data_IF_764006355447
#
_entry.id   IF_764006355447
#
_cell.length_a   1.000
_cell.length_b   1.000
_cell.length_c   1.000
_cell.angle_alpha   90.00
_cell.angle_beta   90.00
_cell.angle_gamma   90.00
#
_symmetry.space_group_name_H-M   'P 1'
#
loop_
_entity.id
_entity.type
_entity.pdbx_description
1 polymer ?
#
# COMPACT_ATOMS: atom_id res chain seq x y z
N UNK A 1 27.34 0.18 9.76
CA UNK A 1 26.47 1.07 10.62
C UNK A 1 25.11 -0.02 10.66
N UNK A 2 25.57 -0.60 12.18
CA UNK A 2 24.79 -1.70 12.34
C UNK A 2 23.01 -1.42 12.14
N UNK A 3 22.47 -2.00 11.35
CA UNK A 3 20.47 -1.43 11.34
C UNK A 3 20.09 -2.14 12.38
N UNK A 4 19.37 -1.50 13.18
CA UNK A 4 18.73 -1.31 14.66
C UNK A 4 17.45 -2.41 14.34
N UNK A 5 17.09 -3.50 14.26
CA UNK A 5 15.88 -4.23 14.06
C UNK A 5 15.16 -4.14 15.18
N UNK A 6 13.75 -3.31 14.78
CA UNK A 6 12.98 -3.21 15.73
C UNK A 6 12.37 -4.79 16.05
N UNK A 7 12.64 -5.13 17.17
CA UNK A 7 11.86 -6.30 17.69
C UNK A 7 10.77 -6.24 18.37
N UNK A 8 9.04 -6.33 16.89
CA UNK A 8 7.92 -6.43 17.54
C UNK A 8 7.69 -7.53 18.17
N UNK A 9 7.64 -6.82 19.16
CA UNK A 9 7.18 -8.00 21.00
C UNK A 9 5.74 -8.45 20.59
N UNK A 10 6.12 -10.10 20.97
CA UNK A 10 4.80 -10.71 20.87
C UNK A 10 3.59 -10.43 21.97
N UNK A 11 3.37 -9.16 22.50
CA UNK A 11 2.07 -8.19 22.75
C UNK A 11 1.70 -7.16 22.45
N UNK A 12 1.18 -7.07 20.73
CA UNK A 12 0.70 -6.37 20.51
C UNK A 12 -0.99 -6.37 20.88
N UNK A 13 -1.41 -5.98 22.02
CA UNK A 13 -2.79 -6.22 22.50
C UNK A 13 -3.78 -5.22 21.02
N UNK A 14 -4.81 -5.97 20.98
CA UNK A 14 -5.91 -5.34 20.08
C UNK A 14 -5.86 -3.66 20.02
N UNK A 15 -5.96 -3.36 18.86
CA UNK A 15 -5.91 -1.61 19.00
C UNK A 15 -7.39 -1.50 19.93
N UNK A 16 -7.63 0.11 20.78
CA UNK A 16 -8.36 -0.03 21.48
C UNK A 16 -9.47 0.60 20.40
N UNK A 17 -10.43 0.05 21.06
CA UNK A 17 -11.94 0.09 20.64
C UNK A 17 -12.53 1.75 20.03
N UNK A 18 -11.60 2.57 20.46
CA UNK A 18 -11.83 3.87 19.78
C UNK A 18 -11.31 4.05 18.77
N UNK A 19 -9.93 3.31 18.16
CA UNK A 19 -9.85 3.66 16.94
C UNK A 19 -10.72 3.36 15.39
N UNK A 20 -11.27 1.74 16.11
CA UNK A 20 -12.34 1.18 15.14
C UNK A 20 -14.06 2.35 14.77
N UNK A 21 -14.43 2.94 15.63
CA UNK A 21 -15.33 3.66 16.52
C UNK A 21 -15.02 4.57 15.53
N UNK A 22 -13.86 6.06 15.34
CA UNK A 22 -13.20 6.83 14.96
C UNK A 22 -13.74 6.38 13.16
N UNK A 23 -12.62 5.36 12.72
CA UNK A 23 -13.23 4.98 11.49
C UNK A 23 -14.16 4.74 11.14
N UNK A 24 -15.22 4.30 11.48
CA UNK A 24 -16.87 4.19 11.03
C UNK A 24 -17.63 5.34 10.96
N UNK A 25 -17.01 6.55 11.53
CA UNK A 25 -17.70 7.60 11.38
C UNK A 25 -17.15 8.49 10.56
N UNK A 26 -16.01 8.40 9.70
CA UNK A 26 -15.46 9.00 8.95
C UNK A 26 -15.30 8.45 7.40
N UNK A 27 -15.40 7.59 7.39
CA UNK A 27 -15.23 6.49 5.88
C UNK A 27 -16.74 5.43 6.02
N UNK A 28 -17.32 6.07 4.76
CA UNK A 28 -18.59 5.59 4.99
C UNK A 28 -18.71 4.78 3.79
N UNK A 29 -17.55 4.24 3.20
CA UNK A 29 -17.26 3.23 1.93
C UNK A 29 -16.38 2.06 2.39
N UNK A 30 -16.77 1.14 2.62
CA UNK A 30 -16.14 -0.21 3.06
C UNK A 30 -15.79 -0.81 1.77
N UNK A 31 -14.56 -1.89 1.87
CA UNK A 31 -14.28 -2.48 0.84
C UNK A 31 -14.52 -3.86 1.31
N UNK A 32 -14.99 -4.41 0.62
CA UNK A 32 -15.47 -6.07 0.90
C UNK A 32 -14.78 -6.91 0.48
N UNK A 33 -13.72 -6.21 -0.59
CA UNK A 33 -12.31 -7.34 -1.46
C UNK A 33 -11.44 -7.29 -0.09
N UNK A 34 -11.75 -6.14 0.65
CA UNK A 34 -10.28 -6.33 1.42
C UNK A 34 -10.84 -6.78 2.36
N UNK A 35 -12.18 -6.65 2.98
CA UNK A 35 -12.27 -7.36 4.42
C UNK A 35 -12.65 -9.13 3.98
N UNK A 36 -12.85 -9.56 2.83
CA UNK A 36 -12.99 -10.61 2.36
C UNK A 36 -12.00 -11.66 2.72
N UNK A 37 -10.76 -11.05 2.17
CA UNK A 37 -9.12 -11.20 2.28
C UNK A 37 -8.77 -11.11 3.34
N UNK A 38 -9.28 -10.58 4.11
CA UNK A 38 -8.39 -9.61 5.33
C UNK A 38 -8.30 -9.78 6.52
N UNK A 39 -9.98 -9.99 6.88
CA UNK A 39 -10.54 -9.90 8.26
C UNK A 39 -9.68 -10.95 9.41
N UNK A 40 -9.70 -10.63 10.54
CA UNK A 40 -9.09 -11.40 11.28
C UNK A 40 -7.38 -11.31 11.59
N UNK A 41 -6.50 -10.80 9.87
CA UNK A 41 -5.34 -11.23 9.61
C UNK A 41 -4.84 -9.81 10.51
N UNK A 42 -3.68 -9.78 10.74
CA UNK A 42 -2.54 -8.37 11.24
C UNK A 42 -2.01 -8.28 10.00
N UNK A 43 -1.92 -7.14 9.48
CA UNK A 43 -1.19 -6.33 8.40
C UNK A 43 -0.35 -5.16 8.78
N UNK A 44 0.07 -4.39 7.80
CA UNK A 44 0.96 -3.37 7.74
C UNK A 44 0.52 -2.97 6.58
N UNK A 45 0.18 -1.20 6.86
CA UNK A 45 -0.64 -0.75 6.02
C UNK A 45 0.53 -0.12 5.20
N UNK A 46 0.95 0.49 4.34
CA UNK A 46 1.70 1.54 3.97
C UNK A 46 1.19 2.80 3.22
N UNK A 47 1.76 3.87 3.25
CA UNK A 47 0.70 5.50 3.34
C UNK A 47 -0.15 5.31 3.69
N UNK A 48 -0.73 4.94 5.02
CA UNK A 48 -2.27 4.42 5.44
C UNK A 48 -2.87 5.88 5.65
N UNK A 49 -3.84 6.50 5.20
CA UNK A 49 -4.79 7.88 5.56
C UNK A 49 -6.00 7.58 6.00
N UNK A 50 -6.59 8.91 6.51
CA UNK A 50 -8.02 8.44 7.46
C UNK A 50 -8.92 8.70 6.49
N UNK A 51 -9.04 9.45 5.22
CA UNK A 51 -10.17 9.58 4.34
C UNK A 51 -10.53 7.83 3.36
N UNK A 52 -9.19 7.35 3.64
CA UNK A 52 -8.88 6.07 2.99
C UNK A 52 -9.16 5.08 3.88
N UNK A 53 -9.12 5.07 5.14
CA UNK A 53 -8.74 3.52 5.65
C UNK A 53 -9.57 2.58 5.46
N UNK A 54 -9.08 1.26 5.86
CA UNK A 54 -9.60 -0.06 5.94
C UNK A 54 -10.25 -0.27 6.44
N UNK A 55 -10.00 -0.07 7.61
CA UNK A 55 -10.59 -0.61 8.86
C UNK A 55 -10.18 -2.03 9.86
N UNK A 56 -9.27 -2.44 8.72
CA UNK A 56 -8.46 -3.62 9.33
C UNK A 56 -7.11 -3.09 10.60
N UNK A 57 -6.64 -4.62 10.69
CA UNK A 57 -5.83 -4.17 11.82
C UNK A 57 -4.34 -4.34 11.31
N UNK A 58 -4.14 -3.01 11.25
CA UNK A 58 -2.55 -2.33 10.77
C UNK A 58 -2.06 -1.96 11.68
N UNK A 59 -0.58 -2.15 11.57
CA UNK A 59 0.42 -0.78 11.61
C UNK A 59 0.46 -0.04 10.59
N UNK A 60 0.15 1.42 10.48
CA UNK A 60 0.62 1.92 9.52
C UNK A 60 2.10 2.67 9.30
N UNK A 61 2.77 2.74 8.15
CA UNK A 61 3.85 2.81 7.69
C UNK A 61 3.75 4.09 6.82
N UNK A 62 4.54 5.17 7.08
CA UNK A 62 5.29 6.33 6.61
C UNK A 62 6.46 7.06 6.09
N UNK A 63 6.27 7.76 5.44
CA UNK A 63 8.09 8.41 5.20
C UNK A 63 8.52 9.47 6.07
N UNK A 64 6.44 9.63 6.92
CA UNK A 64 7.06 11.00 7.50
C UNK A 64 6.11 11.00 8.83
N UNK A 65 6.51 11.58 10.38
CA UNK A 65 5.51 11.85 10.71
C UNK A 65 4.73 12.72 11.00
N UNK A 66 5.59 13.74 10.02
CA UNK A 66 4.76 15.69 9.89
C UNK A 66 3.49 15.60 9.76
N UNK A 67 2.52 16.09 10.69
CA UNK A 67 1.42 16.56 10.35
C UNK A 67 0.95 17.41 9.68
N UNK A 68 2.23 18.64 9.37
CA UNK A 68 2.11 19.54 7.87
C UNK A 68 2.45 19.30 6.63
N UNK A 69 2.22 18.22 6.32
CA UNK A 69 2.25 17.81 4.90
C UNK A 69 0.90 18.01 4.23
N UNK A 70 1.16 17.65 2.94
CA UNK A 70 -0.36 18.56 2.30
C UNK A 70 -1.02 16.97 2.41
N UNK A 71 -0.51 15.35 1.95
CA UNK A 71 -1.46 14.50 2.45
C UNK A 71 -2.46 14.67 3.94
N UNK A 72 -1.55 14.72 5.13
CA UNK A 72 -2.17 15.24 6.06
C UNK A 72 -3.36 16.52 6.41
N UNK A 73 -2.84 17.51 5.83
CA UNK A 73 -4.00 18.70 5.58
C UNK A 73 -4.95 18.24 5.26
N UNK A 74 -4.64 17.37 3.67
CA UNK A 74 -5.86 16.77 3.01
C UNK A 74 -6.66 15.58 3.49
N UNK A 75 -6.19 14.94 4.45
CA UNK A 75 -7.03 13.78 5.17
C UNK A 75 -7.99 14.51 6.35
N UNK A 76 -7.28 15.73 6.93
CA UNK A 76 -7.95 16.54 8.02
C UNK A 76 -9.30 17.17 7.01
N UNK A 77 -8.87 17.86 6.04
CA UNK A 77 -9.93 18.51 4.85
C UNK A 77 -11.05 17.44 4.80
N UNK A 78 -10.76 15.73 4.66
CA UNK A 78 -11.76 14.93 3.80
C UNK A 78 -12.66 14.03 4.57
N UNK A 79 -11.35 13.86 6.06
CA UNK A 79 -12.23 12.99 6.92
C UNK A 79 -12.31 13.56 8.91
N UNK A 80 -12.07 14.87 8.59
CA UNK A 80 -11.69 15.17 9.98
C UNK A 80 -10.52 14.86 11.00
N UNK A 81 -10.21 14.09 10.50
CA UNK A 81 -8.74 13.52 11.37
C UNK A 81 -7.76 13.02 10.75
N UNK A 82 -6.43 13.16 10.84
CA UNK A 82 -5.58 12.73 10.14
C UNK A 82 -4.99 10.99 10.98
N UNK A 83 -4.75 10.08 9.97
CA UNK A 83 -3.91 8.88 10.96
C UNK A 83 -2.77 9.00 10.82
N UNK A 84 -2.61 8.67 12.35
CA UNK A 84 -0.96 8.47 13.05
C UNK A 84 -0.41 7.33 12.28
N UNK A 85 1.20 8.26 12.13
CA UNK A 85 2.09 6.89 11.74
C UNK A 85 2.68 6.39 12.77
N UNK A 86 2.53 5.37 12.96
CA UNK A 86 2.94 4.25 13.86
C UNK A 86 4.46 4.09 13.62
N UNK A 87 5.33 3.49 12.79
CA UNK A 87 6.37 3.67 12.00
C UNK A 87 7.12 4.49 11.00
N UNK A 88 8.25 5.16 10.85
CA UNK A 88 8.65 6.11 9.99
C UNK A 88 9.57 5.23 8.75
N UNK A 89 9.45 5.11 8.01
CA UNK A 89 10.58 3.79 6.95
C UNK A 89 9.99 4.72 5.42
N UNK A 90 10.83 4.20 4.24
CA UNK A 90 10.69 4.39 3.03
C UNK A 90 9.60 3.14 2.94
N UNK A 91 8.60 3.11 1.98
CA UNK A 91 7.64 2.06 1.27
C UNK A 91 8.68 0.90 0.88
N UNK A 92 9.45 1.30 0.16
CA UNK A 92 10.34 -0.04 -0.34
C UNK A 92 11.55 -0.38 0.43
N UNK A 93 11.45 0.02 1.94
CA UNK A 93 12.46 -0.58 3.10
C UNK A 93 12.07 -0.32 4.46
N UNK A 94 11.20 -1.44 4.51
CA UNK A 94 10.53 -1.73 5.88
C UNK A 94 11.28 -1.94 6.79
N UNK A 95 11.17 -1.71 8.37
CA UNK A 95 12.36 -2.22 9.54
C UNK A 95 12.08 -3.14 10.06
N UNK A 96 11.09 -4.38 9.01
CA UNK A 96 10.51 -5.28 9.67
C UNK A 96 11.03 -6.99 9.21
N UNK A 97 11.73 -8.03 9.93
CA UNK A 97 12.12 -9.16 9.62
C UNK A 97 11.07 -9.46 8.27
N UNK A 98 11.89 -10.60 7.56
CA UNK A 98 10.87 -11.28 6.70
C UNK A 98 9.67 -12.03 7.38
N UNK A 99 8.49 -12.51 6.90
CA UNK A 99 7.28 -12.96 7.53
C UNK A 99 6.57 -11.95 8.47
N UNK A 100 6.96 -10.96 8.90
CA UNK A 100 6.55 -10.43 10.12
C UNK A 100 4.98 -9.72 10.39
N UNK A 101 4.40 -9.70 9.35
CA UNK A 101 2.75 -9.85 9.48
C UNK A 101 2.12 -10.60 8.11
N UNK A 102 0.88 -10.62 8.87
CA UNK A 102 -0.07 -11.73 7.31
C UNK A 102 -0.08 -11.16 6.52
N UNK A 103 -0.22 -10.08 6.30
CA UNK A 103 -0.62 -9.23 4.71
C UNK A 103 0.12 -7.69 4.94
N UNK A 104 0.37 -7.37 3.52
CA UNK A 104 1.16 -5.70 3.12
C UNK A 104 -0.39 -5.36 2.50
N UNK A 105 -0.88 -3.91 2.66
CA UNK A 105 -1.78 -2.95 1.94
C UNK A 105 -1.27 -1.92 2.20
N UNK A 106 -1.43 -1.74 0.35
CA UNK A 106 -0.65 -0.35 0.27
C UNK A 106 -2.03 0.03 -0.91
N UNK A 107 -2.12 1.44 -0.45
CA UNK A 107 -3.27 2.26 -1.59
C UNK A 107 -3.16 3.51 -2.07
N UNK A 108 -2.94 3.27 -3.32
CA UNK A 108 -2.66 4.80 -4.22
C UNK A 108 -0.82 5.11 -3.10
N UNK A 109 -0.02 4.15 -3.61
CA UNK A 109 1.31 4.46 -2.95
C UNK A 109 2.11 4.01 -3.79
N UNK A 110 2.26 2.53 -4.82
CA UNK A 110 2.93 2.11 -5.68
C UNK A 110 3.57 3.42 -6.95
N UNK A 111 2.77 3.80 -7.08
CA UNK A 111 2.34 5.29 -8.10
C UNK A 111 3.66 5.66 -7.68
N UNK A 112 3.77 6.27 -6.72
CA UNK A 112 4.53 7.45 -6.10
C UNK A 112 6.25 6.68 -5.96
N UNK A 113 6.51 5.46 -6.22
CA UNK A 113 7.48 4.45 -5.67
C UNK A 113 8.53 4.53 -6.90
N UNK A 114 9.87 4.62 -7.45
CA UNK A 114 10.35 5.27 -8.61
C UNK A 114 10.46 3.76 -9.24
N UNK A 115 10.74 2.67 -8.28
CA UNK A 115 11.19 1.10 -8.43
C UNK A 115 9.87 0.41 -7.76
N UNK A 116 8.72 -0.01 -8.27
CA UNK A 116 8.04 -0.49 -8.13
C UNK A 116 8.31 -2.34 -7.80
N UNK A 117 9.17 -2.46 -8.78
CA UNK A 117 9.79 -4.02 -8.49
C UNK A 117 10.12 -4.26 -7.33
N UNK A 118 10.91 -3.12 -6.93
CA UNK A 118 11.88 -3.30 -5.20
C UNK A 118 11.06 -3.07 -4.53
N UNK A 119 9.48 -2.18 -4.03
CA UNK A 119 8.64 -2.08 -3.18
C UNK A 119 7.58 -3.82 -3.13
N UNK A 120 7.31 -4.01 -4.59
CA UNK A 120 6.50 -5.41 -4.06
C UNK A 120 7.57 -6.40 -3.74
N UNK A 121 9.13 -6.51 -3.98
CA UNK A 121 9.64 -7.44 -3.51
C UNK A 121 9.70 -7.18 -1.80
N UNK A 122 9.93 -6.02 -1.06
CA UNK A 122 10.01 -5.44 -0.04
C UNK A 122 8.58 -6.27 0.79
N UNK A 123 7.33 -5.78 0.11
CA UNK A 123 6.29 -6.15 0.42
C UNK A 123 6.02 -7.66 0.46
N UNK A 124 6.51 -8.41 -0.57
CA UNK A 124 6.11 -9.97 -0.02
C UNK A 124 7.15 -10.22 0.75
N UNK A 125 8.66 -9.98 1.21
CA UNK A 125 9.02 -10.23 1.83
C UNK A 125 8.90 -10.02 3.42
N UNK A 126 7.81 -8.83 3.63
CA UNK A 126 7.56 -8.70 4.91
C UNK A 126 6.03 -9.37 5.44
N UNK A 127 5.05 -9.50 3.77
CA UNK A 127 3.95 -10.31 3.89
C UNK A 127 4.44 -12.12 4.44
N UNK A 128 3.77 -12.47 4.88
CA UNK A 128 3.68 -14.26 5.08
C UNK A 128 2.39 -14.93 3.87
N UNK A 129 1.52 -13.66 3.70
CA UNK A 129 -0.22 -14.45 3.24
C UNK A 129 -0.17 -13.66 1.81
N UNK A 130 -0.42 -12.27 1.90
CA UNK A 130 -1.00 -11.63 0.93
C UNK A 130 -0.66 -10.51 0.87
N UNK A 131 -0.55 -9.83 -0.11
CA UNK A 131 -0.62 -8.43 -0.70
C UNK A 131 -1.89 -7.94 -1.25
N UNK A 132 -2.37 -6.88 -0.70
CA UNK A 132 -3.19 -6.06 -0.89
C UNK A 132 -3.01 -4.80 -1.60
N UNK A 133 -3.17 -4.56 -2.79
CA UNK A 133 -2.82 -3.68 -3.98
C UNK A 133 -4.20 -2.76 -4.37
N UNK A 134 -4.32 -1.59 -4.37
CA UNK A 134 -4.89 -0.68 -4.81
C UNK A 134 -4.04 0.70 -6.05
N UNK A 135 -4.24 0.54 -7.24
CA UNK A 135 -3.73 1.24 -7.45
C UNK A 135 -4.79 2.31 -8.75
N UNK A 136 -4.22 4.02 -9.00
CA UNK A 136 -5.10 4.40 -9.96
C UNK A 136 -4.98 4.21 -11.20
N UNK A 137 -6.29 3.79 -11.99
CA UNK A 137 -6.50 3.83 -13.32
C UNK A 137 -6.26 5.11 -14.21
N UNK A 138 -5.37 4.69 -15.22
CA UNK A 138 -5.12 5.95 -16.27
C UNK A 138 -6.22 6.79 -16.24
N UNK A 139 -7.39 6.26 -16.96
CA UNK A 139 -8.20 6.42 -17.66
C UNK A 139 -9.42 7.30 -16.67
N UNK A 140 -9.20 7.12 -15.20
CA UNK A 140 -10.39 7.39 -14.77
C UNK A 140 -9.21 8.27 -13.30
N UNK A 141 -8.36 8.82 -13.43
CA UNK A 141 -7.39 9.62 -12.77
C UNK A 141 -6.93 10.91 -13.45
N UNK A 142 -6.11 11.85 -12.83
CA UNK A 142 -5.98 12.75 -13.59
C UNK A 142 -4.39 12.46 -14.84
N UNK A 143 -4.12 11.03 -14.75
CA UNK A 143 -2.85 10.86 -15.52
C UNK A 143 -3.37 10.20 -17.02
N UNK A 144 -4.79 11.01 -17.47
CA UNK A 144 -5.06 10.40 -18.62
C UNK A 144 -4.83 10.34 -19.37
N UNK A 145 -3.78 11.87 -19.94
CA UNK A 145 -3.39 12.42 -20.87
C UNK A 145 -1.67 11.85 -20.92
N UNK A 146 -0.98 10.71 -19.71
CA UNK A 146 -0.46 10.23 -19.88
C UNK A 146 -0.02 8.92 -19.99
N UNK A 147 1.38 8.73 -21.12
CA UNK A 147 1.29 7.33 -21.33
C UNK A 147 1.45 6.24 -20.54
N UNK A 148 1.03 5.09 -19.96
CA UNK A 148 1.17 4.22 -19.44
C UNK A 148 2.78 3.25 -19.52
N UNK A 149 3.02 3.21 -17.95
CA UNK A 149 4.42 2.95 -18.19
C UNK A 149 4.75 1.48 -18.44
N UNK A 150 5.60 1.39 -19.45
CA UNK A 150 6.03 -0.06 -19.87
C UNK A 150 6.53 -0.83 -18.94
N UNK A 151 6.38 -2.67 -18.90
CA UNK A 151 7.06 -3.59 -18.13
C UNK A 151 8.58 -2.99 -18.42
N UNK A 152 9.55 -2.61 -20.00
CA UNK A 152 10.41 -2.80 -19.86
C UNK A 152 11.18 -1.81 -19.59
N UNK A 153 10.17 -0.44 -19.09
CA UNK A 153 10.59 0.99 -18.34
C UNK A 153 10.78 0.62 -16.90
N UNK A 154 9.86 -0.18 -16.34
CA UNK A 154 10.12 -0.87 -15.04
C UNK A 154 11.01 -2.01 -14.53
N UNK A 155 11.31 -2.39 -15.28
CA UNK A 155 12.63 -3.19 -15.40
C UNK A 155 14.18 -2.70 -15.53
N UNK A 156 13.98 -1.95 -16.00
CA UNK A 156 15.23 -0.87 -16.57
C UNK A 156 15.32 0.03 -15.18
N UNK A 157 14.31 0.73 -15.03
CA UNK A 157 14.41 1.24 -13.52
C UNK A 157 15.18 0.15 -12.37
N UNK A 158 13.96 -0.65 -12.54
CA UNK A 158 14.64 -1.46 -11.43
C UNK A 158 16.41 -2.08 -11.56
N UNK A 159 16.36 -2.55 -12.59
CA UNK A 159 18.17 -2.50 -13.14
C UNK A 159 18.92 -1.48 -12.88
N UNK A 160 18.27 -0.43 -12.61
CA UNK A 160 19.13 0.98 -12.02
C UNK A 160 19.20 0.77 -11.29
N UNK A 161 18.51 0.56 -9.99
CA UNK A 161 18.35 0.99 -8.68
C UNK A 161 17.87 2.18 -8.13
N UNK A 162 16.82 3.01 -9.47
CA UNK A 162 16.38 3.92 -9.17
C UNK A 162 15.76 4.66 -7.65
N UNK A 163 16.30 5.60 -7.54
CA UNK A 163 15.68 6.12 -5.96
C UNK A 163 15.56 7.81 -6.13
N UNK A 164 14.40 7.73 -5.92
CA UNK A 164 14.00 9.64 -5.62
C UNK A 164 13.13 9.43 -4.45
N UNK A 165 12.84 10.61 -3.93
CA UNK A 165 11.56 11.34 -2.90
C UNK A 165 10.87 12.46 -3.39
N UNK A 166 10.96 12.48 -4.53
CA UNK A 166 10.14 13.38 -5.08
C UNK A 166 9.03 13.22 -5.44
N UNK A 167 8.13 13.71 -5.00
CA UNK A 167 6.46 13.19 -4.70
C UNK A 167 5.88 13.61 -6.30
N UNK A 168 5.15 12.01 -6.61
CA UNK A 168 5.35 12.35 -7.98
C UNK A 168 4.35 11.10 -8.56
N UNK A 169 3.40 10.95 -9.17
CA UNK A 169 3.31 9.65 -10.00
C UNK A 169 4.40 9.57 -10.75
N UNK A 170 5.22 8.27 -10.44
CA UNK A 170 6.20 7.90 -11.27
C UNK A 170 6.17 6.67 -12.28
N UNK A 171 4.40 6.12 -11.96
CA UNK A 171 4.24 5.41 -12.72
C UNK A 171 2.29 5.42 -12.86
N UNK A 172 2.41 4.99 -14.09
CA UNK A 172 0.88 5.36 -14.38
C UNK A 172 0.10 3.79 -15.36
N UNK A 173 -0.81 3.68 -14.29
CA UNK A 173 -0.96 2.06 -14.27
C UNK A 173 -2.47 1.72 -15.13
N UNK A 174 -2.83 1.00 -15.99
CA UNK A 174 -4.24 -0.15 -16.31
C UNK A 174 -3.72 -1.13 -15.30
N UNK A 175 -4.88 -1.40 -15.44
CA UNK A 175 -5.06 -3.13 -14.61
C UNK A 175 -4.41 -4.17 -15.28
N UNK A 176 -4.14 -3.97 -16.59
CA UNK A 176 -3.30 -4.71 -17.90
C UNK A 176 -2.05 -4.57 -17.43
N UNK A 177 -1.52 -3.54 -17.43
CA UNK A 177 -0.55 -3.44 -17.24
C UNK A 177 0.58 -3.98 -15.90
N UNK A 178 -0.12 -3.90 -14.67
CA UNK A 178 -0.10 -4.29 -13.34
C UNK A 178 -0.29 -5.96 -13.44
N UNK A 179 -1.00 -6.19 -13.82
CA UNK A 179 -1.33 -8.46 -14.12
C UNK A 179 0.13 -8.43 -14.76
N UNK A 180 0.79 -7.80 -16.13
CA UNK A 180 1.63 -8.00 -16.83
C UNK A 180 3.12 -8.17 -16.22
N UNK A 181 3.22 -6.62 -15.16
CA UNK A 181 3.95 -6.94 -14.12
C UNK A 181 3.92 -8.24 -13.03
N UNK A 182 2.94 -8.67 -12.09
CA UNK A 182 2.32 -9.43 -11.58
C UNK A 182 3.26 -10.44 -11.85
N UNK A 183 2.75 -10.98 -13.28
CA UNK A 183 3.36 -12.20 -14.27
C UNK A 183 4.65 -12.44 -14.15
N UNK A 184 5.73 -11.12 -14.88
CA UNK A 184 6.72 -11.02 -15.32
C UNK A 184 7.65 -11.47 -13.62
N UNK A 185 6.93 -10.85 -12.48
CA UNK A 185 7.43 -11.11 -11.24
C UNK A 185 7.19 -12.68 -10.89
N UNK A 186 6.52 -13.57 -10.86
CA UNK A 186 5.69 -14.20 -10.49
C UNK A 186 5.13 -14.43 -9.44
N UNK A 187 4.34 -13.27 -9.29
CA UNK A 187 3.57 -12.93 -8.40
C UNK A 187 2.04 -13.77 -8.83
N UNK A 188 1.49 -14.74 -8.02
CA UNK A 188 0.56 -14.91 -8.25
C UNK A 188 -0.65 -14.06 -7.65
N UNK A 189 -1.61 -13.75 -8.86
CA UNK A 189 -2.80 -12.82 -8.45
C UNK A 189 -4.02 -13.70 -8.04
N UNK A 190 -4.46 -13.86 -6.60
CA UNK A 190 -5.21 -14.75 -5.86
C UNK A 190 -7.10 -14.23 -6.53
N UNK A 191 -7.10 -12.58 -6.34
CA UNK A 191 -8.23 -11.88 -6.94
C UNK A 191 -8.11 -10.71 -7.56
N UNK A 192 -8.70 -9.72 -8.05
CA UNK A 192 -8.75 -8.70 -8.97
C UNK A 192 -10.27 -8.07 -8.99
N UNK A 193 -10.37 -6.59 -8.81
CA UNK A 193 -11.38 -6.00 -8.72
C UNK A 193 -11.22 -4.92 -9.78
N UNK A 194 -11.71 -4.47 -10.79
CA UNK A 194 -12.06 -2.98 -11.27
C UNK A 194 -13.56 -2.99 -12.04
N UNK A 195 -13.44 -1.78 -11.32
CA UNK A 195 -12.87 -0.45 -10.88
C UNK A 195 -13.07 -1.34 -9.44
N UNK A 196 -11.82 -0.53 -8.65
CA UNK A 196 -11.78 -0.88 -7.12
C UNK A 196 -13.67 -0.77 -6.16
N UNK A 197 -13.39 -0.96 -5.10
CA UNK A 197 -14.92 -0.96 -4.35
C UNK A 197 -14.62 -0.13 -3.17
N UNK A 198 -13.45 0.71 -3.16
CA UNK A 198 -13.13 1.61 -2.25
C UNK A 198 -13.17 3.04 -2.58
N UNK A 199 -12.40 3.25 -3.63
CA UNK A 199 -12.94 4.41 -3.96
C UNK A 199 -13.19 4.92 -5.92
N UNK A 200 -13.19 3.96 -6.32
CA UNK A 200 -13.70 3.32 -7.82
C UNK A 200 -12.64 4.03 -8.95
N UNK A 201 -11.92 4.66 -8.38
CA UNK A 201 -11.06 5.16 -9.28
C UNK A 201 -9.94 4.54 -10.20
N UNK A 202 -9.43 3.65 -9.23
CA UNK A 202 -8.47 2.97 -9.60
C UNK A 202 -9.18 1.20 -9.99
N UNK A 203 -7.93 0.01 -9.68
CA UNK A 203 -8.51 -1.00 -9.29
C UNK A 203 -7.58 -2.06 -8.45
N UNK A 204 -8.22 -3.02 -7.64
CA UNK A 204 -7.58 -3.74 -6.49
C UNK A 204 -7.25 -4.66 -6.92
N UNK A 205 -5.81 -5.68 -6.23
CA UNK A 205 -5.20 -6.49 -6.80
C UNK A 205 -5.00 -7.54 -5.22
N UNK A 206 -5.59 -8.96 -4.75
CA UNK A 206 -4.93 -9.42 -4.05
C UNK A 206 -4.19 -10.38 -4.57
N UNK A 207 -2.68 -10.27 -4.31
CA UNK A 207 -1.47 -11.31 -4.44
C UNK A 207 -1.05 -12.50 -3.65
N UNK A 208 -0.82 -13.38 -4.15
CA UNK A 208 -0.08 -14.13 -3.23
C UNK A 208 1.31 -13.86 -2.52
N UNK A 209 2.06 -14.09 -1.39
CA UNK A 209 3.51 -13.86 -0.98
C UNK A 209 3.94 -14.67 -1.08
N UNK A 210 3.12 -15.97 -1.04
CA UNK A 210 4.09 -17.08 -1.34
C UNK A 210 4.44 -17.54 -2.76
N UNK A 211 5.49 -17.17 -3.40
CA UNK A 211 6.12 -17.67 -4.39
C UNK A 211 7.22 -18.22 -3.67
N UNK A 212 6.90 -19.24 -2.79
CA UNK A 212 7.93 -20.37 -2.30
C UNK A 212 7.76 -21.41 -2.51
#
# INVERSE_FOLDING_TARGET
MARQRIRVGRRAGRLPTKRRVLWRLHNTRESALAHRWLDGLRGVEIGGAAHNAFGLDTINVDRSRDMDTVYKREELVLAGVAMAVDVVAEGDDLPFPADAFDFVLASHVLEHLPDPIRALREWQRVARRYLFIVLPHRDRTFDHDRPVTSLDELVQRHADGLRSREDRHWTVWTGESFLALCAHLDLPVLDYQDPDDKQGNGFAAVLGADGR
#
